data_IF_206103109776
#
_entry.id   IF_206103109776
#
_cell.length_a   1.000
_cell.length_b   1.000
_cell.length_c   1.000
_cell.angle_alpha   90.00
_cell.angle_beta   90.00
_cell.angle_gamma   90.00
#
_symmetry.space_group_name_H-M   'P 1'
#
loop_
_entity.id
_entity.type
_entity.pdbx_description
1 polymer ?
#
# COMPACT_ATOMS: atom_id res chain seq x y z
N UNK A 1 -14.58 -37.33 -25.02
CA UNK A 1 -16.26 -36.79 -23.84
C UNK A 1 -15.83 -36.26 -22.71
N UNK A 2 -16.27 -34.80 -22.78
CA UNK A 2 -16.31 -34.25 -21.46
C UNK A 2 -17.64 -34.18 -20.97
N UNK A 3 -18.06 -34.93 -19.89
CA UNK A 3 -19.42 -34.42 -18.96
C UNK A 3 -19.93 -33.14 -18.76
N UNK A 4 -19.81 -32.22 -19.35
CA UNK A 4 -20.28 -30.96 -18.55
C UNK A 4 -21.89 -30.90 -18.84
N UNK A 5 -22.48 -30.61 -17.46
CA UNK A 5 -24.10 -30.70 -18.04
C UNK A 5 -24.13 -28.98 -17.51
N UNK A 6 -25.58 -28.46 -17.46
CA UNK A 6 -25.58 -27.36 -17.26
C UNK A 6 -25.08 -26.21 -16.45
N UNK A 7 -24.18 -25.23 -16.84
CA UNK A 7 -23.96 -24.45 -15.39
C UNK A 7 -24.98 -24.06 -14.44
N UNK A 8 -24.31 -23.99 -13.24
CA UNK A 8 -25.04 -23.37 -12.23
C UNK A 8 -25.25 -22.14 -12.33
N UNK A 9 -26.21 -21.50 -11.77
CA UNK A 9 -26.38 -19.90 -12.32
C UNK A 9 -25.66 -19.58 -11.02
N UNK A 10 -24.53 -19.95 -9.95
CA UNK A 10 -22.91 -19.24 -9.52
C UNK A 10 -22.06 -19.21 -10.76
N UNK A 11 -22.19 -20.25 -11.70
CA UNK A 11 -21.05 -20.36 -12.51
C UNK A 11 -21.54 -19.20 -13.61
N UNK A 12 -22.21 -19.24 -14.04
CA UNK A 12 -22.94 -17.89 -15.12
C UNK A 12 -22.92 -16.65 -14.33
N UNK A 13 -23.00 -16.40 -12.81
CA UNK A 13 -22.57 -15.35 -12.17
C UNK A 13 -20.95 -14.77 -12.44
N UNK A 14 -20.30 -15.35 -11.76
CA UNK A 14 -18.84 -15.71 -12.02
C UNK A 14 -18.16 -15.02 -13.36
N UNK A 15 -18.95 -15.98 -14.37
CA UNK A 15 -18.44 -15.29 -15.92
C UNK A 15 -19.01 -14.40 -16.38
N UNK A 16 -20.28 -13.76 -16.08
CA UNK A 16 -20.67 -12.37 -16.54
C UNK A 16 -19.64 -11.77 -15.93
N UNK A 17 -19.34 -12.02 -14.52
CA UNK A 17 -18.47 -11.07 -13.29
C UNK A 17 -17.14 -10.49 -14.31
N UNK A 18 -16.42 -11.90 -14.71
CA UNK A 18 -15.51 -11.96 -15.36
C UNK A 18 -15.22 -11.12 -16.41
N UNK A 19 -16.16 -11.13 -17.09
CA UNK A 19 -16.65 -10.71 -18.87
C UNK A 19 -16.94 -9.29 -18.43
N UNK A 20 -17.61 -8.58 -17.38
CA UNK A 20 -17.44 -6.68 -16.96
C UNK A 20 -16.67 -6.87 -16.67
N UNK A 21 -15.20 -7.74 -15.74
CA UNK A 21 -13.97 -7.33 -15.65
C UNK A 21 -13.23 -7.17 -17.10
N UNK A 22 -13.01 -7.69 -17.65
CA UNK A 22 -12.63 -7.57 -19.30
C UNK A 22 -12.91 -6.51 -19.70
N UNK A 23 -14.29 -6.26 -19.69
CA UNK A 23 -14.82 -4.93 -20.98
C UNK A 23 -14.84 -3.89 -19.90
N UNK A 24 -14.29 -3.68 -18.56
CA UNK A 24 -13.85 -2.77 -18.14
C UNK A 24 -12.22 -2.38 -18.00
N UNK A 25 -11.53 -3.30 -18.44
CA UNK A 25 -10.10 -3.54 -18.45
C UNK A 25 -9.73 -3.50 -16.96
N UNK A 26 -10.10 -4.39 -16.75
CA UNK A 26 -9.78 -4.84 -14.95
C UNK A 26 -9.42 -6.10 -15.45
N UNK A 27 -7.86 -6.01 -15.18
CA UNK A 27 -7.27 -7.81 -15.00
C UNK A 27 -7.03 -7.71 -14.00
N UNK A 28 -8.00 -8.48 -12.98
CA UNK A 28 -7.40 -9.36 -11.87
C UNK A 28 -5.82 -10.03 -12.38
N UNK A 29 -4.72 -9.43 -11.81
CA UNK A 29 -3.80 -9.77 -12.02
C UNK A 29 -2.87 -9.99 -10.28
N UNK A 30 -3.38 -11.32 -10.22
CA UNK A 30 -3.13 -11.89 -8.38
C UNK A 30 -1.68 -11.28 -8.80
N UNK A 31 -1.04 -10.60 -7.24
CA UNK A 31 0.26 -10.45 -7.14
C UNK A 31 1.53 -11.84 -7.17
N UNK A 32 2.39 -11.56 -7.78
CA UNK A 32 3.79 -12.52 -7.51
C UNK A 32 4.27 -12.90 -5.96
N UNK A 33 4.54 -14.08 -5.47
CA UNK A 33 5.09 -14.69 -4.18
C UNK A 33 6.35 -13.01 -4.21
N UNK A 34 7.49 -12.69 -5.13
CA UNK A 34 8.15 -11.93 -5.29
C UNK A 34 7.57 -10.13 -4.83
N UNK A 35 6.59 -10.08 -5.68
CA UNK A 35 5.67 -8.60 -5.60
C UNK A 35 5.28 -8.88 -3.85
N UNK A 36 4.67 -9.71 -3.74
CA UNK A 36 4.37 -9.85 -2.14
C UNK A 36 5.33 -9.66 -0.99
N UNK A 37 6.54 -10.12 -0.89
CA UNK A 37 7.95 -10.10 -0.57
C UNK A 37 8.17 -8.75 -0.62
N UNK A 38 8.59 -8.34 -1.63
CA UNK A 38 8.75 -6.69 -1.97
C UNK A 38 7.84 -5.65 -1.88
N UNK A 39 6.50 -5.97 -1.52
CA UNK A 39 5.62 -5.21 -0.57
C UNK A 39 5.97 -5.07 0.53
N UNK A 40 6.25 -6.26 1.51
CA UNK A 40 6.52 -6.58 2.68
C UNK A 40 7.69 -5.50 3.23
N UNK A 41 8.63 -5.87 2.86
CA UNK A 41 10.05 -5.29 2.61
C UNK A 41 9.86 -3.48 2.72
N UNK A 42 8.71 -2.88 1.98
CA UNK A 42 8.74 -1.89 1.26
C UNK A 42 8.16 -1.39 2.76
N UNK A 43 7.24 -2.02 3.32
CA UNK A 43 6.12 -1.47 4.43
C UNK A 43 7.10 -1.80 5.57
N UNK A 44 8.02 -2.70 5.61
CA UNK A 44 9.01 -2.14 6.90
C UNK A 44 9.83 -1.38 6.70
N UNK A 45 10.47 -1.41 5.66
CA UNK A 45 11.41 -0.07 5.45
C UNK A 45 10.62 1.39 6.03
N UNK A 46 9.48 1.63 5.54
CA UNK A 46 9.05 3.06 5.85
C UNK A 46 8.44 2.83 7.24
N UNK A 47 7.70 1.73 8.05
CA UNK A 47 7.78 1.74 9.13
C UNK A 47 8.78 2.28 10.35
N UNK A 48 10.13 1.42 9.88
CA UNK A 48 10.85 1.63 10.54
C UNK A 48 11.65 3.16 10.52
N UNK A 49 11.25 4.10 9.36
CA UNK A 49 11.66 5.39 9.31
C UNK A 49 10.62 6.22 10.16
N UNK A 50 9.68 5.82 10.14
CA UNK A 50 8.66 6.38 10.92
C UNK A 50 9.19 6.34 12.30
N UNK A 51 8.84 5.40 12.60
CA UNK A 51 9.67 5.14 13.85
C UNK A 51 11.05 6.17 14.58
N UNK A 52 12.04 5.72 13.42
CA UNK A 52 13.30 6.75 13.73
C UNK A 52 12.64 8.18 13.80
N UNK A 53 11.69 8.44 12.96
CA UNK A 53 11.29 10.18 12.89
C UNK A 53 10.31 10.67 14.35
N UNK A 54 9.89 9.67 14.84
CA UNK A 54 8.67 9.70 16.29
C UNK A 54 9.82 9.83 17.94
N UNK A 55 11.10 8.97 17.21
CA UNK A 55 12.16 8.79 18.36
C UNK A 55 12.95 10.19 18.70
N UNK A 56 13.18 10.88 17.13
CA UNK A 56 14.24 12.15 17.07
C UNK A 56 12.80 13.41 17.87
N UNK A 57 11.28 13.01 17.16
CA UNK A 57 10.80 14.31 17.38
C UNK A 57 10.31 13.78 19.00
N UNK A 58 10.37 12.74 19.63
CA UNK A 58 10.39 13.02 21.40
C UNK A 58 11.54 13.33 21.80
N UNK A 59 12.92 13.26 21.03
CA UNK A 59 13.71 14.06 21.95
C UNK A 59 14.28 15.59 21.29
N UNK A 60 13.52 16.45 20.60
CA UNK A 60 13.42 17.45 20.29
C UNK A 60 12.37 17.94 21.12
N UNK A 61 11.35 17.16 21.59
CA UNK A 61 10.19 17.72 22.40
C UNK A 61 10.50 17.79 24.00
N UNK A 62 11.60 16.87 24.56
CA UNK A 62 12.01 16.87 25.62
C UNK A 62 13.01 18.39 25.63
N UNK A 63 13.33 18.71 24.71
CA UNK A 63 14.00 20.18 24.42
C UNK A 63 13.52 21.57 24.20
N UNK A 64 12.50 21.36 23.94
CA UNK A 64 11.41 22.45 23.56
C UNK A 64 11.30 23.29 24.67
N UNK A 65 11.39 24.81 24.38
CA UNK A 65 11.13 25.81 25.47
C UNK A 65 10.01 26.17 25.72
N UNK A 66 9.67 26.47 24.43
CA UNK A 66 8.11 27.06 24.08
C UNK A 66 7.13 26.42 23.24
N UNK A 67 5.87 27.10 23.76
CA UNK A 67 4.70 26.50 22.96
C UNK A 67 4.81 26.22 21.71
N UNK A 68 5.22 27.36 20.91
CA UNK A 68 5.62 27.71 19.66
C UNK A 68 6.51 26.41 19.24
N UNK A 69 7.46 26.32 19.35
CA UNK A 69 8.32 25.23 19.39
C UNK A 69 7.76 23.69 19.27
N UNK A 70 7.00 23.87 20.38
CA UNK A 70 6.09 22.16 20.32
C UNK A 70 5.34 22.49 19.06
N UNK A 71 4.30 23.01 19.33
CA UNK A 71 3.35 23.50 17.63
C UNK A 71 4.45 22.56 16.64
N UNK A 72 5.42 23.46 16.49
CA UNK A 72 6.68 23.35 15.05
C UNK A 72 6.71 22.10 14.41
N UNK A 73 6.83 21.47 16.40
CA UNK A 73 7.80 20.55 15.94
C UNK A 73 6.87 18.68 15.60
N UNK A 74 5.78 19.35 16.55
CA UNK A 74 4.34 18.68 15.62
C UNK A 74 4.02 18.66 13.88
N UNK A 75 3.94 19.90 13.60
CA UNK A 75 3.93 20.69 12.66
C UNK A 75 4.69 19.64 11.84
N UNK A 76 5.91 19.51 11.76
CA UNK A 76 7.09 18.84 11.17
C UNK A 76 6.99 17.40 10.60
N UNK A 77 6.90 16.85 12.42
CA UNK A 77 6.11 15.32 12.47
C UNK A 77 5.41 14.74 11.51
N UNK A 78 3.97 15.46 11.61
CA UNK A 78 2.68 15.36 10.95
C UNK A 78 3.27 15.47 9.68
N UNK A 79 3.72 16.70 9.10
CA UNK A 79 3.96 16.47 7.18
C UNK A 79 5.33 15.25 6.81
N UNK A 80 6.45 14.85 8.03
CA UNK A 80 7.47 13.76 7.85
C UNK A 80 6.48 12.67 7.52
N UNK A 81 5.15 12.03 8.30
CA UNK A 81 4.35 11.16 8.49
C UNK A 81 3.89 10.64 7.00
N UNK A 82 3.22 11.75 6.42
CA UNK A 82 2.55 12.07 5.27
C UNK A 82 3.32 11.69 4.25
N UNK A 83 4.79 12.10 3.79
CA UNK A 83 5.25 11.99 3.24
C UNK A 83 6.02 10.74 2.91
N UNK A 84 6.29 9.89 4.40
CA UNK A 84 6.66 8.89 4.42
C UNK A 84 5.28 7.44 4.04
N UNK A 85 4.21 8.00 4.25
CA UNK A 85 3.32 7.35 4.05
C UNK A 85 2.75 7.35 2.14
N UNK A 86 3.31 8.46 1.77
CA UNK A 86 2.60 8.56 -0.02
C UNK A 86 4.00 7.87 -0.30
N UNK A 87 5.07 8.45 0.24
CA UNK A 87 6.37 7.51 -0.50
C UNK A 87 6.65 5.95 -0.81
N UNK A 88 5.77 5.28 0.93
CA UNK A 88 5.45 4.05 0.98
C UNK A 88 4.54 3.32 -0.27
N UNK A 89 3.35 4.52 -0.43
CA UNK A 89 2.55 4.26 -1.35
C UNK A 89 3.13 3.98 -3.14
N UNK A 90 3.40 4.94 -3.32
CA UNK A 90 4.06 4.84 -4.55
C UNK A 90 4.93 4.01 -4.76
N UNK A 91 5.85 3.23 -3.41
CA UNK A 91 6.84 2.60 -3.50
C UNK A 91 6.23 1.18 -4.09
N UNK A 92 4.91 0.54 -3.13
CA UNK A 92 3.65 -0.45 -3.16
C UNK A 92 3.31 0.05 -4.55
N UNK A 93 3.07 0.97 -5.26
CA UNK A 93 2.26 0.85 -6.83
C UNK A 93 3.16 0.57 -7.88
N UNK A 94 4.67 0.85 -7.70
CA UNK A 94 5.86 0.76 -8.43
C UNK A 94 5.92 -1.00 -8.51
N UNK A 95 5.96 -1.53 -7.20
CA UNK A 95 6.40 -2.72 -7.23
C UNK A 95 4.88 -3.70 -7.89
N UNK A 96 3.83 -3.43 -7.61
CA UNK A 96 2.21 -3.65 -8.38
C UNK A 96 2.20 -4.16 -9.77
N UNK A 97 3.24 -2.97 -10.20
CA UNK A 97 3.41 -2.56 -12.10
C UNK A 97 4.62 -3.19 -12.49
N UNK A 98 5.67 -3.32 -11.38
CA UNK A 98 6.94 -4.26 -12.35
C UNK A 98 6.65 -5.32 -12.41
N UNK A 99 5.32 -5.82 -13.10
CA UNK A 99 5.50 -7.46 -13.77
C UNK A 99 4.50 -7.15 -14.71
N UNK A 100 4.45 -6.04 -16.01
CA UNK A 100 3.59 -5.71 -17.06
C UNK A 100 4.67 -6.32 -18.32
N UNK A 101 5.64 -7.25 -18.33
CA UNK A 101 5.79 -7.71 -19.08
C UNK A 101 7.32 -9.04 -18.84
#
# INVERSE_FOLDING_TARGET
>A
MASEGPKSAYELAMERLRQKDREAGVEERPLSEKQKAAIADARQVYQARVAEREILHQAAVRKAQSREELEKLESELSRDRDRLANDRDRKINEIKQQSST
#
